data_IF_902678580652
#
_entry.id   IF_902678580652
#
_cell.length_a   1.000
_cell.length_b   1.000
_cell.length_c   1.000
_cell.angle_alpha   90.00
_cell.angle_beta   90.00
_cell.angle_gamma   90.00
#
_symmetry.space_group_name_H-M   'P 1'
#
loop_
_entity.id
_entity.type
_entity.pdbx_description
1 polymer ?
#
# COMPACT_ATOMS: atom_id res chain seq x y z
N UNK A 1 -15.00 29.14 0.53
CA UNK A 1 -14.67 27.60 -0.05
C UNK A 1 -13.03 27.33 0.41
N UNK A 2 -12.92 26.20 0.70
CA UNK A 2 -11.72 25.64 1.33
C UNK A 2 -10.79 25.17 0.01
N UNK A 3 -9.55 25.76 0.11
CA UNK A 3 -8.50 25.02 -1.15
C UNK A 3 -8.62 23.73 -1.44
N UNK A 4 -8.99 23.20 -2.62
CA UNK A 4 -8.78 21.41 -2.82
C UNK A 4 -7.45 21.23 -3.44
N UNK A 5 -6.82 20.67 -2.72
CA UNK A 5 -4.86 20.05 -3.25
C UNK A 5 -5.11 19.19 -3.57
N UNK A 6 -4.53 18.97 -5.17
CA UNK A 6 -4.27 17.85 -5.78
C UNK A 6 -3.24 16.40 -5.33
N UNK A 7 -3.62 15.63 -5.80
CA UNK A 7 -2.41 14.23 -5.09
C UNK A 7 -0.55 14.72 -6.16
N UNK A 8 -1.33 15.23 -7.05
CA UNK A 8 0.29 15.77 -7.78
C UNK A 8 0.91 16.57 -6.79
N UNK A 9 0.40 17.92 -6.30
CA UNK A 9 0.81 18.52 -5.97
C UNK A 9 1.83 18.35 -4.54
N UNK A 10 0.40 17.86 -3.57
CA UNK A 10 0.95 17.18 -2.41
C UNK A 10 2.03 16.27 -2.38
N UNK A 11 2.12 15.42 -3.39
CA UNK A 11 3.71 14.29 -3.41
C UNK A 11 4.69 15.30 -3.96
N UNK A 12 4.55 15.98 -4.52
CA UNK A 12 5.63 17.30 -5.23
C UNK A 12 6.21 17.49 -3.45
N UNK A 13 5.16 18.23 -3.00
CA UNK A 13 5.66 18.99 -1.09
C UNK A 13 6.08 18.06 -0.42
N UNK A 14 5.84 16.49 -0.54
CA UNK A 14 6.26 15.43 0.14
C UNK A 14 7.63 14.88 -0.22
N UNK A 15 7.80 15.07 -1.80
CA UNK A 15 9.30 14.57 -2.03
C UNK A 15 10.11 15.88 -1.99
N UNK A 16 9.99 16.71 -1.63
CA UNK A 16 10.66 18.44 -1.31
C UNK A 16 11.38 18.50 -0.36
N UNK A 17 9.99 17.86 0.84
CA UNK A 17 9.94 17.67 2.60
C UNK A 17 11.60 16.74 2.30
N UNK A 18 11.22 15.54 2.29
CA UNK A 18 11.86 14.32 2.60
C UNK A 18 13.67 14.87 1.50
N UNK A 19 13.82 15.01 0.59
CA UNK A 19 15.37 15.36 0.04
C UNK A 19 15.35 16.47 0.79
N UNK A 20 14.79 17.46 1.57
CA UNK A 20 15.51 18.57 2.18
C UNK A 20 15.90 18.09 3.68
N UNK A 21 15.88 16.33 4.04
CA UNK A 21 15.66 15.59 5.24
C UNK A 21 17.26 14.37 4.95
N UNK A 22 17.41 14.85 3.66
CA UNK A 22 18.68 13.67 3.14
C UNK A 22 18.11 11.95 2.77
N UNK A 23 16.74 12.77 2.27
CA UNK A 23 16.35 11.09 1.80
C UNK A 23 16.59 11.21 0.13
N UNK A 24 17.84 11.47 -0.37
CA UNK A 24 17.60 11.85 -1.86
C UNK A 24 17.31 10.67 -2.47
N UNK A 25 17.26 9.75 -2.60
CA UNK A 25 17.19 8.22 -2.59
C UNK A 25 15.65 8.03 -3.28
N UNK A 26 14.63 8.68 -3.04
CA UNK A 26 13.28 8.53 -2.98
C UNK A 26 13.29 9.42 -4.61
N UNK A 27 12.20 8.64 -5.48
CA UNK A 27 11.71 9.27 -6.68
C UNK A 27 10.52 9.11 -6.95
N UNK A 28 9.74 10.17 -7.87
CA UNK A 28 8.17 9.92 -7.10
C UNK A 28 7.87 9.74 -8.41
N UNK A 29 6.76 9.12 -8.86
CA UNK A 29 6.10 7.92 -9.96
C UNK A 29 4.41 8.30 -9.90
N UNK A 30 3.56 8.44 -11.16
CA UNK A 30 2.29 8.14 -10.86
C UNK A 30 2.14 7.23 -11.47
N UNK A 31 1.41 6.64 -10.61
CA UNK A 31 0.42 5.05 -11.65
C UNK A 31 -0.02 6.07 -13.32
N UNK A 32 -0.94 7.19 -13.14
CA UNK A 32 -1.68 7.25 -13.93
C UNK A 32 -0.68 9.02 -14.52
N UNK A 33 0.32 9.02 -15.10
CA UNK A 33 0.81 9.71 -16.33
C UNK A 33 -0.10 10.47 -16.49
N UNK A 34 -1.43 10.34 -16.98
CA UNK A 34 -2.35 10.95 -18.19
C UNK A 34 -3.08 11.54 -17.15
N UNK A 35 -2.97 11.57 -16.26
CA UNK A 35 -4.31 11.92 -14.73
C UNK A 35 -3.54 12.34 -13.36
N UNK A 36 -2.41 13.11 -13.58
CA UNK A 36 -1.66 13.04 -12.28
C UNK A 36 -2.50 13.68 -11.28
N UNK A 37 -3.03 14.74 -11.45
CA UNK A 37 -3.76 15.34 -10.27
C UNK A 37 -4.52 14.60 -9.42
N UNK A 38 -5.12 13.41 -9.89
CA UNK A 38 -6.15 12.28 -9.17
C UNK A 38 -6.07 11.17 -9.26
N UNK A 39 -4.35 10.46 -9.18
CA UNK A 39 -3.65 9.05 -9.28
C UNK A 39 -3.26 9.07 -8.09
N UNK A 40 -2.90 7.42 -7.82
CA UNK A 40 -1.90 6.82 -6.69
C UNK A 40 -0.28 8.02 -7.22
N UNK A 41 0.27 8.50 -6.65
CA UNK A 41 1.51 8.62 -6.30
C UNK A 41 2.74 7.68 -5.44
N UNK A 42 3.75 6.93 -6.13
CA UNK A 42 4.52 6.74 -5.45
C UNK A 42 5.78 7.26 -4.90
N UNK A 43 6.43 7.29 -3.91
CA UNK A 43 7.33 7.35 -3.51
C UNK A 43 8.68 6.31 -3.58
N UNK A 44 9.22 6.15 -4.08
CA UNK A 44 10.24 5.00 -4.16
C UNK A 44 11.60 5.13 -4.28
N UNK A 45 12.25 4.34 -3.35
CA UNK A 45 13.75 4.28 -3.09
C UNK A 45 14.39 4.20 -4.00
N UNK A 46 14.37 4.18 -5.41
CA UNK A 46 14.96 4.00 -6.22
C UNK A 46 14.51 4.66 -7.91
N UNK A 47 15.64 4.71 -9.18
CA UNK A 47 14.86 5.72 -9.63
C UNK A 47 14.21 4.83 -10.75
N UNK A 48 14.71 3.18 -10.66
CA UNK A 48 13.53 1.99 -11.37
C UNK A 48 12.63 2.47 -11.61
N UNK A 49 11.72 1.50 -11.97
CA UNK A 49 10.13 1.57 -12.38
C UNK A 49 9.90 1.05 -11.13
N UNK A 50 8.96 1.88 -10.69
CA UNK A 50 8.41 1.54 -9.60
C UNK A 50 7.82 -0.08 -9.28
N UNK A 51 7.34 -0.27 -9.88
CA UNK A 51 6.41 -2.09 -9.98
C UNK A 51 7.41 -2.81 -9.28
N UNK A 52 6.77 -3.53 -8.64
CA UNK A 52 7.13 -5.05 -8.05
C UNK A 52 8.52 -5.30 -6.56
N UNK A 53 9.12 -4.82 -6.39
CA UNK A 53 10.62 -5.09 -5.64
C UNK A 53 10.47 -4.23 -4.73
N UNK A 54 10.28 -2.92 -4.36
CA UNK A 54 10.44 -2.23 -3.54
C UNK A 54 9.18 -1.95 -2.44
N UNK A 55 9.38 -1.81 -1.23
CA UNK A 55 8.69 -1.27 -0.53
C UNK A 55 8.05 0.46 -0.87
N UNK A 56 6.99 1.06 -0.60
CA UNK A 56 6.95 2.22 -1.37
C UNK A 56 6.03 2.93 -0.48
N UNK A 57 6.37 4.92 -0.41
CA UNK A 57 5.04 5.34 0.51
C UNK A 57 3.95 5.55 -0.61
N UNK A 58 2.95 4.95 -0.65
CA UNK A 58 1.37 5.54 -1.88
C UNK A 58 1.17 6.83 -0.75
N UNK A 59 0.32 7.79 -2.09
CA UNK A 59 -0.01 9.09 -2.08
C UNK A 59 -1.14 8.96 -2.93
N UNK A 60 -2.46 9.27 -1.69
CA UNK A 60 -3.57 8.81 -3.07
C UNK A 60 -4.86 9.39 -2.00
N UNK A 61 -6.37 10.03 -2.80
CA UNK A 61 -7.35 10.16 -2.55
C UNK A 61 -7.94 8.95 -2.39
N UNK A 62 -8.71 9.08 -1.30
CA UNK A 62 -9.70 7.90 -0.49
C UNK A 62 -10.83 8.26 -1.44
N UNK A 63 -11.84 6.66 -2.14
CA UNK A 63 -12.63 7.11 -2.93
C UNK A 63 -14.09 7.90 -2.35
N UNK A 64 -14.54 8.24 -3.25
CA UNK A 64 -15.86 9.50 -2.92
C UNK A 64 -15.23 10.23 -1.95
N UNK A 65 -13.92 10.85 -1.32
CA UNK A 65 -13.46 11.49 -0.54
C UNK A 65 -12.21 13.03 -1.62
N UNK A 66 -12.07 13.93 -0.79
CA UNK A 66 -11.36 14.86 -0.89
C UNK A 66 -10.06 14.45 -0.15
N UNK A 67 -10.26 13.50 0.96
CA UNK A 67 -9.25 13.39 1.88
C UNK A 67 -8.11 12.53 1.29
N UNK A 68 -7.02 12.93 1.54
CA UNK A 68 -5.52 12.01 1.32
C UNK A 68 -5.30 10.98 2.14
N UNK A 69 -5.11 9.35 2.18
CA UNK A 69 -4.36 8.31 2.27
C UNK A 69 -2.57 8.80 1.72
N UNK A 70 -2.29 8.24 2.76
CA UNK A 70 -0.78 8.08 2.89
C UNK A 70 0.36 7.20 3.58
N UNK A 71 1.08 6.68 3.09
CA UNK A 71 1.70 5.12 3.43
C UNK A 71 2.23 4.16 3.25
N UNK A 72 2.67 3.23 3.91
CA UNK A 72 3.22 2.34 3.22
C UNK A 72 2.47 1.73 2.48
N UNK A 73 2.92 0.70 1.45
CA UNK A 73 2.81 -0.19 0.22
C UNK A 73 3.45 -1.04 -0.28
N UNK A 74 2.62 -2.24 -0.27
CA UNK A 74 3.63 -3.37 -0.40
C UNK A 74 2.85 -4.66 -1.98
N UNK A 75 3.73 -4.77 -2.65
CA UNK A 75 3.03 -5.45 -3.77
C UNK A 75 3.46 -7.07 -3.74
N UNK A 76 2.38 -7.91 -3.86
CA UNK A 76 2.70 -9.51 -4.24
C UNK A 76 2.30 -9.95 -5.79
N UNK A 77 3.29 -10.48 -6.14
CA UNK A 77 3.36 -11.24 -7.46
C UNK A 77 2.41 -12.16 -7.44
N UNK A 78 3.14 -13.08 -8.52
CA UNK A 78 2.09 -14.18 -8.88
C UNK A 78 2.90 -15.31 -8.28
N UNK A 79 2.28 -16.33 -8.31
CA UNK A 79 3.00 -18.17 -7.12
C UNK A 79 3.97 -18.04 -8.91
N UNK A 80 5.14 -19.25 -9.01
CA UNK A 80 5.66 -19.53 -9.99
C UNK A 80 5.07 -20.36 -11.00
N UNK A 81 3.49 -21.30 -10.41
CA UNK A 81 2.64 -21.80 -11.30
C UNK A 81 1.80 -20.46 -11.67
N UNK A 82 1.21 -20.01 -11.30
CA UNK A 82 0.37 -18.85 -12.00
C UNK A 82 1.27 -17.95 -12.56
N UNK A 83 2.42 -17.88 -12.91
CA UNK A 83 3.14 -16.79 -13.47
C UNK A 83 3.54 -17.47 -14.30
N UNK A 84 3.79 -18.77 -14.74
CA UNK A 84 4.09 -19.83 -16.08
C UNK A 84 3.01 -20.23 -16.51
N UNK A 85 1.84 -19.92 -16.40
CA UNK A 85 0.06 -20.08 -17.00
C UNK A 85 -0.38 -18.97 -17.87
N UNK A 86 0.00 -17.35 -16.56
CA UNK A 86 -0.26 -16.07 -17.19
C UNK A 86 1.02 -15.40 -17.60
N UNK A 87 1.52 -14.36 -17.09
CA UNK A 87 3.02 -13.72 -17.41
C UNK A 87 4.24 -13.80 -16.23
N UNK A 88 5.26 -13.98 -16.78
CA UNK A 88 6.00 -14.31 -16.17
C UNK A 88 7.03 -13.10 -15.40
N UNK A 89 6.72 -12.07 -16.12
CA UNK A 89 7.06 -10.58 -15.51
C UNK A 89 6.65 -10.23 -14.19
N UNK A 90 5.18 -10.83 -13.60
CA UNK A 90 4.16 -10.65 -12.72
C UNK A 90 4.87 -11.67 -11.97
N UNK A 91 5.71 -12.49 -11.65
CA UNK A 91 6.14 -13.80 -10.95
C UNK A 91 7.18 -12.94 -9.92
N UNK A 92 6.66 -13.17 -8.43
CA UNK A 92 7.19 -12.30 -7.36
C UNK A 92 8.44 -12.92 -6.94
N UNK A 93 9.73 -12.12 -6.84
CA UNK A 93 11.08 -12.67 -6.39
C UNK A 93 11.03 -12.66 -5.21
N UNK A 94 12.36 -13.44 -4.90
CA UNK A 94 12.61 -13.66 -3.30
C UNK A 94 13.25 -12.21 -2.72
N UNK A 95 13.83 -11.43 -3.43
CA UNK A 95 13.93 -9.62 -3.28
C UNK A 95 13.03 -8.47 -3.34
N UNK A 96 11.64 -9.22 -3.44
CA UNK A 96 11.07 -8.03 -3.34
C UNK A 96 10.54 -8.10 -1.75
N UNK A 97 9.91 -6.77 -1.70
CA UNK A 97 9.87 -6.39 -0.30
C UNK A 97 8.76 -7.06 0.27
N UNK A 98 7.56 -7.53 -0.17
CA UNK A 98 6.42 -8.49 0.68
C UNK A 98 7.08 -9.52 1.50
N UNK A 99 8.05 -9.92 0.88
CA UNK A 99 8.92 -11.46 1.35
C UNK A 99 9.27 -10.64 2.80
N UNK A 100 9.68 -9.66 3.26
CA UNK A 100 10.16 -8.82 4.47
C UNK A 100 9.14 -8.70 5.52
N UNK A 101 7.97 -8.28 4.44
CA UNK A 101 7.02 -8.20 5.38
C UNK A 101 6.11 -8.55 6.05
N UNK A 102 6.01 -10.38 5.20
CA UNK A 102 5.08 -11.40 5.44
C UNK A 102 6.29 -12.13 6.41
N UNK A 103 7.60 -12.12 6.62
CA UNK A 103 8.25 -12.41 7.23
C UNK A 103 8.03 -11.76 9.22
N UNK A 104 8.21 -10.30 8.58
CA UNK A 104 7.76 -9.39 9.82
C UNK A 104 6.43 -9.70 10.57
N UNK A 105 5.30 -9.74 9.85
CA UNK A 105 4.24 -10.23 10.10
C UNK A 105 3.73 -11.39 11.15
N UNK A 106 4.47 -12.42 10.19
CA UNK A 106 4.61 -13.78 11.48
C UNK A 106 5.61 -13.83 12.40
N UNK A 107 6.47 -12.99 12.59
CA UNK A 107 7.40 -12.41 13.82
C UNK A 107 6.71 -11.38 14.67
N UNK A 108 5.46 -10.76 14.41
CA UNK A 108 5.17 -9.91 15.12
C UNK A 108 5.73 -8.03 15.05
N UNK A 109 6.71 -8.20 14.31
CA UNK A 109 7.54 -7.53 14.30
C UNK A 109 6.70 -6.19 13.60
N UNK A 110 5.92 -6.35 12.84
CA UNK A 110 5.18 -5.68 11.60
C UNK A 110 3.93 -4.77 12.74
N UNK A 111 3.14 -5.48 13.38
CA UNK A 111 2.49 -5.07 14.39
C UNK A 111 3.32 -3.82 15.63
N UNK A 112 4.85 -3.92 15.95
CA UNK A 112 5.09 -3.48 16.77
C UNK A 112 5.77 -2.13 15.94
N UNK A 113 5.90 -2.37 14.58
CA UNK A 113 6.56 -1.05 13.52
C UNK A 113 5.36 0.28 13.38
N UNK A 114 3.71 -0.60 13.34
CA UNK A 114 2.16 0.31 13.05
C UNK A 114 2.15 0.90 14.61
N UNK A 115 2.58 -0.04 15.90
CA UNK A 115 2.64 0.82 17.17
C UNK A 115 3.33 1.90 17.37
N UNK A 116 4.71 1.99 16.70
CA UNK A 116 5.39 2.90 16.79
C UNK A 116 5.37 4.14 16.04
N UNK A 117 4.45 3.87 15.21
CA UNK A 117 4.11 4.88 13.94
C UNK A 117 2.84 5.37 14.72
N UNK A 118 1.67 5.03 15.10
CA UNK A 118 0.63 5.40 15.79
C UNK A 118 1.44 5.63 17.13
N UNK A 119 2.12 5.75 17.68
CA UNK A 119 2.50 6.27 19.05
C UNK A 119 3.23 7.60 18.28
N UNK A 120 4.36 7.77 17.22
CA UNK A 120 4.45 8.86 16.93
C UNK A 120 3.78 10.33 16.39
N UNK A 121 2.65 9.63 15.54
CA UNK A 121 1.61 10.21 14.84
C UNK A 121 0.47 10.93 15.70
N UNK A 122 0.01 9.82 16.42
CA UNK A 122 -1.49 9.95 17.15
C UNK A 122 -2.64 9.79 16.69
N UNK A 123 -2.45 9.21 15.14
CA UNK A 123 -3.36 8.86 13.80
C UNK A 123 -3.50 7.35 14.25
N UNK A 124 -4.85 7.14 13.62
CA UNK A 124 -5.16 5.36 13.12
C UNK A 124 -4.87 5.42 11.79
N UNK A 125 -4.31 3.88 11.97
CA UNK A 125 -3.72 3.26 10.75
C UNK A 125 -4.46 2.46 10.04
N UNK A 126 -5.25 2.84 8.23
CA UNK A 126 -6.34 1.59 7.67
C UNK A 126 -5.45 0.76 7.04
N UNK A 127 -5.66 -0.06 6.89
CA UNK A 127 -4.86 -1.50 6.22
C UNK A 127 -6.52 -2.02 5.44
N UNK A 128 -5.50 -1.62 4.08
CA UNK A 128 -6.27 -2.05 2.78
C UNK A 128 -5.52 -2.78 2.26
N UNK A 129 -6.33 -4.27 1.94
CA UNK A 129 -5.99 -5.24 1.23
C UNK A 129 -6.97 -5.34 -0.21
N UNK A 130 -5.91 -5.59 -1.57
CA UNK A 130 -6.42 -5.51 -2.52
C UNK A 130 -6.40 -6.59 -3.70
N UNK A 131 -6.79 -7.35 -3.40
CA UNK A 131 -6.68 -8.41 -4.58
C UNK A 131 -7.06 -9.05 -6.13
N UNK A 132 -6.30 -9.00 -7.12
CA UNK A 132 -6.84 -8.64 -8.41
C UNK A 132 -6.55 -10.02 -9.04
N UNK A 133 -7.42 -10.75 -9.38
CA UNK A 133 -7.18 -12.15 -10.30
C UNK A 133 -6.89 -11.71 -11.63
N UNK A 134 -5.21 -12.55 -11.87
CA UNK A 134 -4.38 -12.28 -12.76
C UNK A 134 -4.79 -13.78 -13.71
N UNK A 135 -6.36 -13.90 -14.33
CA UNK A 135 -6.89 -14.74 -15.49
C UNK A 135 -6.09 -15.55 -16.63
N UNK A 136 -5.35 -14.01 -17.43
CA UNK A 136 -4.73 -13.86 -18.34
C UNK A 136 -3.82 -12.90 -18.83
N UNK A 137 -2.66 -13.60 -19.95
CA UNK A 137 -1.94 -12.73 -20.72
C UNK A 137 -2.60 -11.63 -21.00
N UNK A 138 -3.35 -11.66 -21.85
CA UNK A 138 -4.00 -10.16 -22.43
C UNK A 138 -4.42 -9.29 -20.99
N UNK A 139 -4.74 -9.55 -20.15
CA UNK A 139 -5.10 -9.21 -18.79
C UNK A 139 -3.85 -8.30 -18.14
N UNK A 140 -3.01 -9.30 -17.87
CA UNK A 140 -1.40 -9.12 -17.46
C UNK A 140 -0.73 -8.03 -17.76
N UNK A 141 -0.91 -8.06 -18.99
CA UNK A 141 -0.50 -6.91 -20.03
C UNK A 141 -0.85 -5.16 -20.20
N UNK A 142 -1.93 -5.68 -20.03
CA UNK A 142 -2.83 -4.17 -19.84
C UNK A 142 -2.42 -3.51 -18.72
N UNK A 143 -1.87 -2.23 -18.34
CA UNK A 143 -1.81 -1.30 -17.56
C UNK A 143 -2.38 -1.47 -16.38
N UNK A 144 -2.95 -2.25 -15.20
CA UNK A 144 -4.01 -2.52 -14.55
C UNK A 144 -4.93 -0.94 -14.04
N UNK A 145 -5.04 -0.39 -14.83
CA UNK A 145 -6.25 0.86 -13.97
C UNK A 145 -7.60 -0.04 -14.10
N UNK A 146 -7.60 -1.03 -12.51
CA UNK A 146 -8.18 -0.95 -12.00
C UNK A 146 -9.23 0.07 -11.39
N UNK A 147 -10.31 0.28 -11.51
CA UNK A 147 -11.23 0.85 -11.02
C UNK A 147 -11.90 0.46 -9.85
N UNK A 148 -11.28 0.69 -8.22
CA UNK A 148 -11.76 0.19 -6.71
C UNK A 148 -11.60 -1.81 -6.93
N UNK A 149 -10.61 -2.80 -6.62
CA UNK A 149 -10.25 -3.65 -6.80
C UNK A 149 -11.40 -4.52 -6.01
N UNK A 150 -12.35 -5.27 -7.03
CA UNK A 150 -13.17 -6.11 -6.64
C UNK A 150 -13.61 -6.91 -5.63
N UNK A 151 -11.56 -7.41 -5.27
CA UNK A 151 -11.94 -7.77 -3.69
C UNK A 151 -11.10 -6.93 -3.00
N UNK A 152 -11.41 -6.75 -1.94
CA UNK A 152 -11.13 -5.14 -1.30
C UNK A 152 -11.28 -5.81 0.33
N UNK A 153 -10.48 -6.17 1.39
CA UNK A 153 -10.80 -5.73 2.62
C UNK A 153 -9.92 -4.81 3.68
N UNK A 154 -10.34 -3.84 4.54
CA UNK A 154 -10.10 -3.35 5.42
C UNK A 154 -10.52 -3.40 6.86
N UNK A 155 -9.19 -2.69 7.52
CA UNK A 155 -8.72 -3.18 8.54
C UNK A 155 -9.19 -1.63 9.45
N UNK A 156 -9.15 -1.17 11.10
CA UNK A 156 -8.34 -0.14 11.41
C UNK A 156 -7.45 -0.51 12.53
N UNK A 157 -6.46 -0.53 12.83
CA UNK A 157 -5.19 -0.05 13.77
C UNK A 157 -5.72 1.43 14.60
N UNK A 158 -5.57 0.81 16.12
CA UNK A 158 -5.90 2.16 16.99
C UNK A 158 -4.40 2.01 18.02
N UNK A 159 -3.35 1.53 17.49
CA UNK A 159 -2.42 1.34 18.58
C UNK A 159 -2.55 0.04 19.83
N UNK A 160 -4.03 -0.26 19.82
CA UNK A 160 -3.82 -1.33 20.47
C UNK A 160 -4.25 -2.79 20.01
N UNK A 161 -5.87 -2.76 19.16
CA UNK A 161 -6.28 -3.59 18.16
C UNK A 161 -6.47 -3.21 17.12
N UNK A 162 -6.61 -4.37 16.21
CA UNK A 162 -6.98 -4.30 14.49
C UNK A 162 -8.33 -4.34 14.51
N UNK A 163 -8.85 -3.59 14.23
CA UNK A 163 -11.04 -3.68 14.15
C UNK A 163 -10.98 -3.97 12.37
N UNK A 164 -11.98 -4.94 12.22
CA UNK A 164 -12.15 -5.58 11.11
C UNK A 164 -13.42 -4.45 10.46
N UNK A 165 -13.26 -3.70 9.44
CA UNK A 165 -14.45 -3.04 8.83
C UNK A 165 -15.28 -3.97 7.66
N UNK A 166 -16.54 -4.54 7.97
CA UNK A 166 -17.01 -5.25 7.67
C UNK A 166 -17.78 -4.67 6.79
N UNK A 167 -17.99 -3.49 6.21
CA UNK A 167 -18.83 -2.91 5.44
C UNK A 167 -17.37 -2.88 4.04
N UNK A 168 -16.59 -2.77 4.01
CA UNK A 168 -15.79 -2.79 3.81
C UNK A 168 -15.45 -4.40 2.32
N UNK A 169 -15.88 -5.37 2.84
CA UNK A 169 -14.91 -6.31 2.56
C UNK A 169 -16.47 -6.59 1.33
N UNK A 170 -15.69 -6.71 -0.22
CA UNK A 170 -15.81 -6.88 -1.20
C UNK A 170 -15.23 -8.29 -2.23
N UNK A 171 -16.26 -8.86 -2.88
CA UNK A 171 -15.48 -9.98 -3.70
C UNK A 171 -15.09 -11.09 -2.82
N UNK A 172 -14.09 -11.77 -3.26
CA UNK A 172 -13.47 -13.25 -2.54
C UNK A 172 -13.06 -13.05 -1.10
N UNK A 173 -12.87 -11.77 -0.69
CA UNK A 173 -12.20 -11.36 0.58
C UNK A 173 -13.55 -11.08 1.27
N UNK A 174 -14.89 -11.37 1.23
CA UNK A 174 -15.86 -11.25 2.28
C UNK A 174 -15.29 -12.79 2.78
N UNK A 175 -14.75 -13.81 2.18
CA UNK A 175 -14.41 -15.39 2.65
C UNK A 175 -13.76 -14.82 4.16
N UNK A 176 -12.76 -13.71 4.62
CA UNK A 176 -11.81 -13.50 5.38
C UNK A 176 -11.98 -12.77 6.46
N UNK A 177 -13.20 -13.09 6.80
CA UNK A 177 -13.96 -12.11 8.25
C UNK A 177 -13.68 -12.44 9.58
N UNK A 178 -12.95 -13.52 9.81
CA UNK A 178 -12.47 -13.83 11.19
C UNK A 178 -10.83 -13.25 11.52
N UNK A 179 -10.37 -11.99 10.89
CA UNK A 179 -8.96 -11.33 10.90
C UNK A 179 -9.25 -11.27 12.16
N UNK A 180 -8.77 -11.13 13.38
CA UNK A 180 -8.88 -9.76 14.61
C UNK A 180 -7.16 -9.68 15.20
N UNK A 181 -6.43 -10.07 14.53
CA UNK A 181 -5.19 -10.07 14.64
C UNK A 181 -3.70 -9.97 13.70
N UNK A 182 -2.63 -9.37 13.37
CA UNK A 182 -2.15 -8.84 12.44
C UNK A 182 -1.32 -10.81 11.81
N UNK A 183 -1.10 -11.63 12.51
CA UNK A 183 -0.95 -13.06 12.19
C UNK A 183 -1.74 -13.80 11.23
N UNK A 184 -3.52 -13.33 11.96
CA UNK A 184 -4.68 -13.44 10.63
C UNK A 184 -4.61 -13.50 9.64
N UNK A 185 -3.30 -12.15 8.99
CA UNK A 185 -3.46 -11.58 7.41
C UNK A 185 -2.56 -12.54 6.70
N UNK A 186 -1.85 -13.30 7.61
CA UNK A 186 -1.41 -14.52 6.54
C UNK A 186 -2.02 -15.58 6.36
N UNK A 187 -3.28 -16.20 6.81
CA UNK A 187 -4.34 -16.81 6.43
C UNK A 187 -5.17 -16.07 5.36
N UNK A 188 -5.18 -15.18 4.72
CA UNK A 188 -5.50 -14.75 3.34
C UNK A 188 -4.09 -14.73 2.62
N UNK A 189 -3.10 -14.24 2.59
CA UNK A 189 -1.74 -14.47 1.78
C UNK A 189 -1.44 -15.97 1.39
N UNK A 190 -1.97 -16.77 2.36
CA UNK A 190 -1.41 -18.18 2.28
C UNK A 190 -2.50 -18.96 1.55
N UNK A 191 -3.53 -18.33 1.55
CA UNK A 191 -4.81 -19.55 1.40
C UNK A 191 -4.46 -19.92 -0.52
N UNK A 192 -4.77 -20.70 -0.86
CA UNK A 192 -4.25 -21.50 -1.88
C UNK A 192 -4.90 -20.64 -3.29
N UNK A 193 -5.73 -19.95 -3.37
CA UNK A 193 -6.60 -19.42 -4.57
C UNK A 193 -5.50 -17.89 -4.55
N UNK A 194 -5.17 -17.28 -3.72
CA UNK A 194 -4.39 -16.34 -3.54
C UNK A 194 -2.94 -16.39 -4.38
N UNK A 195 -2.46 -17.74 -4.89
CA UNK A 195 -1.48 -17.78 -5.33
C UNK A 195 -1.83 -16.85 -7.54
N UNK A 196 -2.83 -16.92 -7.78
CA UNK A 196 -3.34 -16.40 -8.61
C UNK A 196 -3.77 -15.07 -8.61
N UNK A 197 -3.36 -14.54 -7.65
CA UNK A 197 -3.94 -12.78 -7.62
C UNK A 197 -2.55 -11.80 -7.06
N UNK A 198 -2.43 -11.29 -8.22
CA UNK A 198 -1.72 -9.90 -7.42
C UNK A 198 -2.64 -9.20 -6.40
N UNK A 199 -1.55 -9.36 -5.75
CA UNK A 199 -1.89 -8.38 -4.18
C UNK A 199 -1.37 -6.98 -3.88
N UNK A 200 -2.42 -6.02 -3.33
CA UNK A 200 -1.67 -4.55 -3.24
C UNK A 200 -2.17 -4.47 -1.68
N UNK A 201 -0.95 -4.32 -0.66
CA UNK A 201 -1.28 -3.74 0.55
C UNK A 201 -0.99 -2.75 0.80
N UNK A 202 -2.09 -1.78 1.87
CA UNK A 202 -1.47 -0.45 2.06
C UNK A 202 -1.62 -0.60 3.70
N UNK A 203 -0.91 0.07 4.46
CA UNK A 203 -1.05 0.71 5.79
C UNK A 203 -0.75 2.37 5.57
N UNK A 204 -1.75 2.99 5.65
CA UNK A 204 -1.88 4.15 5.20
C UNK A 204 -2.73 4.92 6.97
N UNK A 205 -2.33 6.33 6.64
CA UNK A 205 -3.05 7.27 7.76
C UNK A 205 -4.33 8.04 6.57
N UNK A 206 -5.33 8.43 7.28
CA UNK A 206 -6.24 9.60 6.37
C UNK A 206 -5.60 11.00 7.15
N UNK A 207 -5.85 11.79 6.07
CA UNK A 207 -5.34 13.02 6.34
C UNK A 207 -6.47 13.71 5.73
N UNK A 208 -6.95 14.98 6.35
CA UNK A 208 -8.14 15.50 5.90
C UNK A 208 -7.45 16.40 4.39
N UNK A 209 -8.32 17.09 3.42
CA UNK A 209 -7.59 17.48 2.37
C UNK A 209 -6.89 19.32 3.27
N UNK A 210 -7.71 19.64 3.92
CA UNK A 210 -7.36 21.16 4.79
C UNK A 210 -5.98 21.40 5.31
N UNK A 211 -5.58 19.72 5.70
CA UNK A 211 -3.90 19.33 6.86
C UNK A 211 -3.33 18.47 5.97
N UNK A 212 -3.08 18.90 4.73
CA UNK A 212 -2.48 17.84 3.62
C UNK A 212 -1.22 17.70 4.43
N UNK A 213 -0.22 19.48 4.48
CA UNK A 213 1.12 19.42 5.20
C UNK A 213 1.38 18.39 6.73
N UNK A 214 0.49 17.88 7.38
CA UNK A 214 0.98 16.66 8.28
C UNK A 214 1.48 15.73 7.46
N UNK A 215 1.30 15.18 6.12
CA UNK A 215 1.94 14.00 5.65
C UNK A 215 3.38 14.42 5.59
N UNK A 216 3.69 15.85 5.79
CA UNK A 216 5.68 16.36 5.82
C UNK A 216 6.12 15.90 6.63
N UNK A 217 5.23 15.15 8.42
CA UNK A 217 6.13 14.65 9.16
C UNK A 217 5.89 13.29 9.26
N UNK A 218 4.48 12.92 8.55
CA UNK A 218 4.11 11.23 8.61
C UNK A 218 5.05 10.38 7.68
N UNK A 219 5.12 11.07 6.78
CA UNK A 219 6.27 10.13 5.37
C UNK A 219 7.40 9.62 6.20
N UNK A 220 8.29 10.72 6.72
CA UNK A 220 9.55 10.21 7.14
C UNK A 220 9.44 9.65 8.71
N UNK A 221 8.61 9.77 9.36
CA UNK A 221 8.11 8.54 10.88
C UNK A 221 7.68 7.29 10.11
N UNK A 222 6.87 7.35 8.89
CA UNK A 222 6.73 5.80 8.11
C UNK A 222 8.20 5.47 8.01
N UNK A 223 8.85 5.66 7.00
CA UNK A 223 10.50 5.61 6.63
C UNK A 223 11.21 5.14 7.74
N UNK A 224 11.10 5.91 8.47
CA UNK A 224 12.34 5.63 9.93
C UNK A 224 11.92 4.51 10.63
N UNK A 225 10.29 4.11 10.68
CA UNK A 225 9.94 3.47 11.43
C UNK A 225 9.94 1.65 10.84
N UNK A 226 10.36 1.59 9.50
CA UNK A 226 10.52 0.53 8.62
C UNK A 226 11.67 0.85 7.62
N UNK A 227 12.89 0.86 7.50
CA UNK A 227 13.76 1.16 7.09
C UNK A 227 13.86 0.23 5.99
N UNK A 228 13.66 -0.82 6.59
CA UNK A 228 14.43 -2.22 6.14
C UNK A 228 13.78 -2.74 4.47
N UNK A 229 12.44 -1.86 3.96
CA UNK A 229 11.56 -2.45 2.79
C UNK A 229 12.17 -1.33 1.44
N UNK A 230 12.59 -0.49 2.20
CA UNK A 230 12.94 0.42 0.77
C UNK A 230 14.55 0.42 0.21
#
# INVERSE_FOLDING_TARGET
>A
MSQIFSTNFVSHKILENLKSRGYDQFTLRPFNRHKPDNTIWWLVPSTEWPSYKHGKIAVFKSYNSEDFMVGLYFEKGLSAEASEMSSQKLRIQDDWAWNIFIKDIGNGNFEKILAAIFKSTGEDIKLILQAIPVMDKEQADKDFEIPEAINTIEFKYNGIELEYIKESAKGEMVSFKDIGKFEDLLKVFKANDMEWYWIDFYAVIEVTNSEWSKMESIVPIMINNYEEIF
#
